data_IF_895978255753
#
_entry.id   IF_895978255753
#
_cell.length_a   1.000
_cell.length_b   1.000
_cell.length_c   1.000
_cell.angle_alpha   90.00
_cell.angle_beta   90.00
_cell.angle_gamma   90.00
#
_symmetry.space_group_name_H-M   'P 1'
#
loop_
_entity.id
_entity.type
_entity.pdbx_description
1 polymer ?
#
# COMPACT_ATOMS: atom_id res chain seq x y z
N UNK A 1 17.92 6.85 2.79
CA UNK A 1 16.86 7.68 3.08
C UNK A 1 15.82 7.29 4.46
N UNK A 2 15.69 8.16 5.02
CA UNK A 2 15.28 7.54 6.15
C UNK A 2 13.67 7.06 5.81
N UNK A 3 12.91 6.51 5.78
CA UNK A 3 11.87 5.38 5.67
C UNK A 3 10.64 5.83 6.76
N UNK A 4 11.20 6.85 7.60
CA UNK A 4 10.08 7.66 8.26
C UNK A 4 10.03 8.94 8.57
N UNK A 5 8.53 9.41 8.36
CA UNK A 5 8.97 11.10 8.88
C UNK A 5 8.08 11.11 10.33
N UNK A 6 7.94 12.31 10.81
CA UNK A 6 7.55 12.74 11.99
C UNK A 6 7.11 14.00 11.90
N UNK A 7 6.03 14.52 11.13
CA UNK A 7 6.07 16.40 11.15
C UNK A 7 4.43 16.63 11.80
N UNK A 8 4.09 17.60 12.84
CA UNK A 8 2.70 17.89 13.15
C UNK A 8 2.01 17.25 13.06
N UNK A 9 2.39 16.06 14.42
CA UNK A 9 1.25 14.60 14.86
C UNK A 9 0.98 13.67 13.42
N UNK A 10 2.21 13.99 12.62
CA UNK A 10 1.97 12.81 11.17
C UNK A 10 2.72 12.35 11.15
N UNK A 11 2.71 10.70 11.82
CA UNK A 11 3.70 9.74 11.02
C UNK A 11 4.00 8.94 9.61
N UNK A 12 4.56 9.38 8.44
CA UNK A 12 4.71 9.18 7.34
C UNK A 12 5.76 7.54 7.25
N UNK A 13 5.04 6.75 6.85
CA UNK A 13 6.15 5.88 6.55
C UNK A 13 5.81 5.25 5.42
N UNK A 14 7.43 4.98 4.89
CA UNK A 14 7.24 5.16 3.81
C UNK A 14 7.96 3.50 2.73
N UNK A 15 6.76 2.69 1.97
CA UNK A 15 7.51 1.52 1.51
C UNK A 15 8.76 1.28 0.64
N UNK A 16 9.92 0.44 1.21
CA UNK A 16 11.05 0.45 0.38
C UNK A 16 10.83 0.16 -1.32
N UNK A 17 11.15 0.94 -1.68
CA UNK A 17 11.12 0.72 -3.22
C UNK A 17 11.44 -0.60 -3.64
N UNK A 18 10.82 -0.84 -4.44
CA UNK A 18 11.44 -2.60 -5.42
C UNK A 18 12.54 -1.99 -6.22
N UNK A 19 13.11 -2.83 -6.75
CA UNK A 19 14.32 -2.58 -7.77
C UNK A 19 13.47 -2.22 -9.24
N UNK A 20 14.20 -1.33 -10.06
CA UNK A 20 13.84 -0.88 -11.15
C UNK A 20 12.78 -0.92 -12.32
N UNK A 21 13.89 -2.54 -12.74
CA UNK A 21 12.99 -3.54 -13.36
C UNK A 21 12.34 -4.18 -13.01
N UNK A 22 11.87 -4.38 -11.84
CA UNK A 22 10.94 -5.08 -10.91
C UNK A 22 9.70 -4.28 -11.28
N UNK A 23 9.74 -3.11 -10.98
CA UNK A 23 8.67 -1.85 -10.89
C UNK A 23 7.91 -1.78 -12.71
N UNK A 24 9.48 -1.56 -13.11
CA UNK A 24 9.21 -1.43 -14.85
C UNK A 24 8.01 -2.93 -15.53
N UNK A 25 8.59 -4.27 -14.74
CA UNK A 25 7.83 -5.21 -15.65
C UNK A 25 6.14 -5.27 -15.15
N UNK A 26 6.18 -4.91 -13.91
CA UNK A 26 4.59 -4.78 -13.08
C UNK A 26 3.87 -3.76 -13.84
N UNK A 27 4.58 -2.47 -14.38
CA UNK A 27 3.65 -1.75 -14.95
C UNK A 27 3.28 -1.93 -16.01
N UNK A 28 4.53 -2.62 -17.24
CA UNK A 28 3.81 -2.90 -18.41
C UNK A 28 2.90 -4.46 -18.30
N UNK A 29 3.08 -5.10 -17.33
CA UNK A 29 1.95 -6.10 -17.43
C UNK A 29 0.43 -5.37 -16.93
N UNK A 30 0.66 -4.65 -16.17
CA UNK A 30 -0.82 -3.78 -16.02
C UNK A 30 -1.62 -3.25 -17.06
N UNK A 31 -0.36 -2.60 -17.58
CA UNK A 31 -0.66 -1.62 -19.08
C UNK A 31 -1.43 -2.76 -19.80
N UNK A 32 -0.49 -3.73 -19.95
CA UNK A 32 -1.02 -4.72 -21.08
C UNK A 32 -2.53 -5.24 -20.45
N UNK A 33 -2.97 -5.82 -19.45
CA UNK A 33 -4.16 -6.39 -18.71
C UNK A 33 -5.62 -5.18 -19.47
N UNK A 34 -5.07 -3.82 -19.76
CA UNK A 34 -6.13 -2.87 -19.91
C UNK A 34 -5.82 -2.90 -21.69
N UNK A 35 -4.97 -3.07 -22.10
CA UNK A 35 -5.10 -2.49 -23.99
C UNK A 35 -4.84 -3.76 -24.37
N UNK A 36 -5.22 -5.17 -23.93
CA UNK A 36 -5.03 -6.30 -24.79
C UNK A 36 -6.43 -6.75 -25.00
N UNK A 37 -6.88 -6.67 -24.36
CA UNK A 37 -8.62 -6.70 -24.31
C UNK A 37 -9.20 -5.58 -25.20
N UNK A 38 -8.91 -4.24 -24.82
CA UNK A 38 -9.80 -3.10 -25.84
C UNK A 38 -8.90 -3.57 -27.19
N UNK A 39 -8.27 -3.97 -27.54
CA UNK A 39 -7.30 -3.82 -28.80
C UNK A 39 -8.05 -5.02 -29.34
N UNK A 40 -8.28 -6.49 -28.84
CA UNK A 40 -9.43 -7.26 -29.42
C UNK A 40 -10.77 -6.71 -29.47
N UNK A 41 -11.42 -5.80 -28.98
CA UNK A 41 -12.48 -5.56 -29.31
C UNK A 41 -12.22 -4.75 -30.69
N UNK A 42 -11.44 -3.56 -30.83
CA UNK A 42 -11.18 -2.76 -31.82
C UNK A 42 -11.20 -3.65 -32.71
N UNK A 43 -10.52 -4.83 -32.57
CA UNK A 43 -10.24 -5.27 -34.00
C UNK A 43 -11.54 -6.19 -34.69
N UNK A 44 -12.30 -6.25 -33.68
CA UNK A 44 -13.31 -7.13 -34.06
C UNK A 44 -14.59 -6.12 -34.57
N UNK A 45 -14.47 -4.84 -34.43
CA UNK A 45 -15.18 -4.31 -34.83
C UNK A 45 -14.46 -3.74 -36.45
N UNK A 46 -13.26 -3.72 -36.25
CA UNK A 46 -12.90 -3.26 -37.63
C UNK A 46 -13.53 -4.29 -38.57
N UNK A 47 -13.25 -5.49 -38.33
CA UNK A 47 -13.60 -6.88 -38.98
C UNK A 47 -15.25 -6.96 -39.41
N UNK A 48 -15.99 -6.09 -38.64
CA UNK A 48 -17.18 -5.98 -39.35
C UNK A 48 -17.81 -7.37 -38.23
N UNK A 49 -17.37 -7.93 -37.22
CA UNK A 49 -17.92 -9.12 -36.45
C UNK A 49 -18.55 -8.04 -35.20
N UNK A 50 -18.32 -6.43 -35.27
CA UNK A 50 -19.12 -5.90 -34.00
C UNK A 50 -19.00 -6.32 -32.76
N UNK A 51 -19.02 -6.15 -31.56
CA UNK A 51 -19.03 -5.74 -30.32
C UNK A 51 -19.34 -7.54 -29.77
N UNK A 52 -18.87 -8.38 -29.33
CA UNK A 52 -19.45 -9.78 -29.16
C UNK A 52 -19.29 -9.94 -27.49
N UNK A 53 -20.34 -10.18 -26.88
CA UNK A 53 -20.13 -10.12 -25.17
C UNK A 53 -19.16 -11.35 -24.77
N UNK A 54 -18.31 -11.82 -25.58
CA UNK A 54 -16.92 -12.75 -25.19
C UNK A 54 -15.68 -11.47 -25.06
N UNK A 55 -16.09 -10.52 -25.82
CA UNK A 55 -14.94 -9.04 -25.69
C UNK A 55 -15.05 -8.40 -24.60
N UNK A 56 -16.59 -8.44 -24.10
CA UNK A 56 -16.73 -7.41 -22.95
C UNK A 56 -16.72 -8.20 -21.78
N UNK A 57 -16.80 -9.60 -21.35
CA UNK A 57 -16.58 -10.29 -20.60
C UNK A 57 -15.12 -10.59 -20.29
N UNK A 58 -14.02 -10.55 -21.35
CA UNK A 58 -12.77 -10.42 -21.29
C UNK A 58 -12.16 -9.09 -20.41
N UNK A 59 -13.33 -8.19 -21.59
CA UNK A 59 -12.41 -7.05 -20.96
C UNK A 59 -13.04 -6.52 -19.24
N UNK A 60 -13.45 -6.87 -18.47
CA UNK A 60 -14.68 -6.57 -17.47
C UNK A 60 -13.25 -7.65 -16.63
N UNK A 61 -13.03 -8.71 -17.03
CA UNK A 61 -11.54 -9.58 -16.48
C UNK A 61 -10.65 -9.37 -16.06
N UNK A 62 -10.19 -8.99 -17.17
CA UNK A 62 -8.51 -8.60 -17.57
C UNK A 62 -8.48 -6.33 -16.85
N UNK A 63 -9.74 -5.94 -16.79
CA UNK A 63 -9.87 -4.63 -16.24
C UNK A 63 -9.99 -5.11 -14.54
N UNK A 64 -10.70 -6.36 -13.99
CA UNK A 64 -10.24 -6.42 -12.53
C UNK A 64 -9.15 -6.90 -11.79
N UNK A 65 -8.73 -7.67 -13.05
CA UNK A 65 -7.25 -8.15 -12.81
C UNK A 65 -5.99 -7.07 -13.09
N UNK A 66 -6.03 -6.07 -13.84
CA UNK A 66 -5.38 -4.98 -14.35
C UNK A 66 -5.37 -3.72 -13.14
N UNK A 67 -6.89 -3.84 -12.53
CA UNK A 67 -6.76 -2.65 -11.35
C UNK A 67 -5.74 -2.98 -10.10
N UNK A 68 -6.10 -4.44 -9.82
CA UNK A 68 -5.35 -5.14 -8.90
C UNK A 68 -3.74 -5.07 -9.30
N UNK A 69 -3.65 -5.43 -10.24
CA UNK A 69 -2.01 -5.09 -10.75
C UNK A 69 -1.70 -4.04 -10.60
N UNK A 70 -2.19 -2.73 -10.48
CA UNK A 70 -1.71 -1.13 -10.46
C UNK A 70 -1.86 -1.05 -9.50
N UNK A 71 -2.69 -1.74 -8.10
CA UNK A 71 -2.29 -1.33 -6.78
C UNK A 71 -1.14 -1.71 -6.63
N UNK A 72 -0.63 -3.13 -6.62
CA UNK A 72 0.62 -3.75 -6.16
C UNK A 72 1.63 -2.56 -6.85
N UNK A 73 1.27 -2.63 -8.56
CA UNK A 73 2.44 -1.52 -8.97
C UNK A 73 2.98 -0.07 -8.11
N UNK A 74 1.85 0.27 -8.01
CA UNK A 74 1.38 1.68 -7.37
C UNK A 74 2.05 1.90 -5.74
N UNK A 75 1.73 0.79 -4.94
CA UNK A 75 2.59 0.05 -4.04
C UNK A 75 3.42 -0.20 -3.44
N UNK A 76 4.66 -0.88 -4.56
CA UNK A 76 5.99 -1.25 -5.02
C UNK A 76 6.69 0.10 -5.48
N UNK A 77 5.94 1.21 -5.77
CA UNK A 77 6.91 2.04 -6.38
C UNK A 77 6.81 3.18 -5.18
N UNK A 78 5.85 3.69 -4.86
CA UNK A 78 5.13 4.95 -3.92
C UNK A 78 4.14 4.80 -2.84
N UNK A 79 4.47 3.55 -2.33
CA UNK A 79 3.55 3.01 -1.41
C UNK A 79 3.94 3.99 -0.25
N UNK A 80 3.04 4.81 0.87
CA UNK A 80 3.29 5.50 2.08
C UNK A 80 1.92 5.15 2.97
N UNK A 81 2.34 4.93 4.06
CA UNK A 81 1.38 5.16 5.41
C UNK A 81 1.55 6.16 5.66
N UNK A 82 0.22 6.85 6.00
CA UNK A 82 -0.14 8.55 7.35
C UNK A 82 -0.92 7.32 7.93
N UNK A 83 -0.21 7.84 9.53
CA UNK A 83 -0.98 7.70 10.77
C UNK A 83 -0.95 9.23 11.10
N UNK A 84 -1.89 9.60 11.27
CA UNK A 84 -2.46 11.18 11.85
C UNK A 84 -3.26 10.76 13.68
N UNK A 85 -2.15 11.37 14.21
CA UNK A 85 -2.69 11.50 15.88
C UNK A 85 -3.22 13.07 15.84
N UNK A 86 -4.57 12.72 15.84
CA UNK A 86 -5.81 13.72 16.33
C UNK A 86 -5.74 13.49 18.12
N UNK A 87 -6.52 14.61 18.36
CA UNK A 87 -6.68 14.78 20.00
C UNK A 87 -7.28 13.50 20.66
N UNK A 88 -8.48 13.11 20.26
CA UNK A 88 -9.28 11.82 20.58
C UNK A 88 -8.72 10.56 20.05
N UNK A 89 -8.45 10.54 18.36
CA UNK A 89 -8.51 9.62 17.97
C UNK A 89 -7.59 9.69 16.75
N UNK A 90 -6.50 8.27 16.74
CA UNK A 90 -5.52 7.83 15.46
C UNK A 90 -6.32 7.75 14.16
N UNK A 91 -5.76 8.12 13.07
CA UNK A 91 -6.18 7.72 11.92
C UNK A 91 -4.86 7.21 11.12
N UNK A 92 -5.42 5.93 10.32
CA UNK A 92 -4.30 5.23 9.46
C UNK A 92 -4.85 5.27 7.81
N UNK A 93 -4.01 5.64 7.23
CA UNK A 93 -4.35 5.77 6.10
C UNK A 93 -2.96 5.04 4.65
N UNK A 94 -3.48 4.13 4.17
CA UNK A 94 -2.76 3.41 3.04
C UNK A 94 -3.06 4.33 1.52
N UNK A 95 -1.50 4.85 1.51
CA UNK A 95 -1.74 6.06 0.04
C UNK A 95 -0.82 5.24 -0.76
N UNK A 96 -1.70 5.10 -1.96
CA UNK A 96 -0.88 4.62 -3.29
C UNK A 96 -0.84 5.76 -4.13
N UNK A 97 -0.29 6.97 -3.87
CA UNK A 97 -0.40 8.35 -4.25
C UNK A 97 -1.34 8.82 -5.37
N UNK A 98 -1.70 7.55 -6.02
CA UNK A 98 -3.21 7.68 -6.79
C UNK A 98 -4.54 7.72 -6.20
N UNK A 99 -4.66 6.72 -5.53
CA UNK A 99 -5.95 6.49 -5.07
C UNK A 99 -5.36 6.32 -2.93
N UNK A 100 -6.40 6.00 -2.03
CA UNK A 100 -6.13 5.77 -0.62
C UNK A 100 -7.04 4.85 -0.34
N UNK A 101 -6.78 3.68 0.57
CA UNK A 101 -7.62 2.81 1.19
C UNK A 101 -8.62 2.93 2.14
N UNK A 102 -9.21 2.58 2.36
CA UNK A 102 -10.43 3.14 3.46
C UNK A 102 -9.33 3.06 4.81
N UNK A 103 -9.56 3.99 5.48
CA UNK A 103 -9.31 4.73 6.81
C UNK A 103 -9.78 4.04 7.66
N UNK A 104 -9.06 3.69 8.63
CA UNK A 104 -8.96 2.88 9.87
C UNK A 104 -8.87 4.13 11.10
N UNK A 105 -9.54 4.09 11.99
CA UNK A 105 -9.61 4.66 13.03
C UNK A 105 -9.29 3.87 14.58
N UNK A 106 -8.65 4.75 15.35
CA UNK A 106 -8.29 3.99 17.18
C UNK A 106 -8.69 4.84 18.11
N UNK A 107 -9.21 4.71 19.06
CA UNK A 107 -9.38 5.68 19.91
C UNK A 107 -8.03 5.40 20.44
N UNK A 108 -7.66 7.00 21.30
CA UNK A 108 -5.96 7.09 21.75
C UNK A 108 -6.34 6.76 22.84
N UNK A 109 -6.92 6.34 24.09
CA UNK A 109 -7.13 5.36 25.16
C UNK A 109 -5.89 4.58 25.49
N UNK A 110 -4.80 4.74 25.95
CA UNK A 110 -3.31 3.69 26.80
C UNK A 110 -3.03 3.23 25.57
N UNK A 111 -2.17 4.30 24.41
CA UNK A 111 -1.40 3.56 23.25
C UNK A 111 -0.33 2.44 23.83
N UNK A 112 -0.04 1.58 23.09
CA UNK A 112 0.82 0.95 23.15
C UNK A 112 1.33 0.64 21.64
N UNK A 113 2.81 0.55 21.50
CA UNK A 113 3.84 0.56 20.24
C UNK A 113 4.46 -0.51 20.74
N UNK A 114 4.11 -1.67 19.61
CA UNK A 114 5.59 -2.83 19.76
C UNK A 114 5.89 -2.83 18.04
N UNK A 115 6.81 -3.70 18.17
CA UNK A 115 7.44 -4.18 17.35
C UNK A 115 6.61 -5.85 16.69
N UNK A 116 6.41 -5.90 15.59
CA UNK A 116 6.01 -7.47 14.97
C UNK A 116 7.00 -8.06 14.37
N UNK A 117 7.85 -8.83 15.10
CA UNK A 117 9.39 -9.11 12.85
C UNK A 117 8.36 -9.88 12.34
N UNK A 118 8.94 -10.01 10.89
CA UNK A 118 8.54 -10.31 9.78
C UNK A 118 9.82 -10.59 8.68
N UNK A 119 9.36 -12.24 8.42
CA UNK A 119 10.74 -13.01 7.63
C UNK A 119 11.55 -13.64 8.44
N UNK A 120 12.55 -13.95 7.91
CA UNK A 120 13.50 -14.73 8.32
C UNK A 120 14.06 -13.85 9.72
N UNK A 121 14.34 -14.82 10.98
CA UNK A 121 15.13 -14.38 12.03
C UNK A 121 16.62 -13.28 11.84
N UNK A 122 17.02 -13.56 10.87
CA UNK A 122 18.60 -13.16 10.64
C UNK A 122 17.94 -11.56 9.65
N UNK A 123 17.05 -11.90 9.29
CA UNK A 123 16.76 -10.24 8.33
C UNK A 123 16.79 -8.87 9.41
N UNK A 124 16.35 -9.43 10.23
CA UNK A 124 16.19 -8.19 11.67
C UNK A 124 15.35 -7.24 11.04
N UNK A 125 14.12 -7.95 10.39
CA UNK A 125 12.79 -6.59 10.00
C UNK A 125 11.31 -6.95 10.83
N UNK A 126 10.85 -6.23 10.59
CA UNK A 126 9.63 -5.77 11.46
C UNK A 126 8.28 -4.73 11.10
N UNK A 127 7.24 -4.80 11.57
CA UNK A 127 6.42 -3.90 11.44
C UNK A 127 5.87 -3.21 12.70
N UNK A 128 5.65 -1.99 12.58
CA UNK A 128 5.21 -1.17 13.43
C UNK A 128 3.89 -1.94 13.82
N UNK A 129 3.16 -1.96 15.35
CA UNK A 129 2.26 -2.48 15.76
C UNK A 129 1.60 -1.31 16.92
N UNK A 130 0.27 -0.38 16.54
CA UNK A 130 -0.32 0.59 16.97
C UNK A 130 -1.36 -0.17 17.78
N UNK A 131 -1.80 -0.26 19.66
CA UNK A 131 -2.86 -0.98 19.79
C UNK A 131 -3.25 0.14 21.34
N UNK A 132 -4.28 0.21 21.35
CA UNK A 132 -5.02 0.55 22.61
C UNK A 132 -6.04 -0.26 23.70
N UNK A 133 -5.18 -1.53 23.51
CA UNK A 133 -5.41 -2.43 24.25
C UNK A 133 -7.06 -3.67 23.65
N UNK A 134 -8.05 -2.60 23.16
CA UNK A 134 -8.82 -3.33 22.34
C UNK A 134 -9.05 -3.52 21.11
N UNK A 135 -8.22 -2.62 20.37
CA UNK A 135 -7.93 -2.88 18.98
C UNK A 135 -6.57 -2.22 18.53
N UNK A 136 -6.53 -2.96 17.25
CA UNK A 136 -4.98 -2.74 16.59
C UNK A 136 -4.67 -2.60 15.67
N UNK A 137 -3.47 -1.68 14.87
CA UNK A 137 -3.34 -1.32 13.59
C UNK A 137 -1.84 -1.78 13.47
N UNK A 138 -2.11 -2.76 12.63
CA UNK A 138 -0.48 -3.55 12.20
C UNK A 138 -0.13 -2.50 10.85
N UNK A 139 0.77 -2.05 10.50
CA UNK A 139 1.62 -1.38 9.76
C UNK A 139 2.14 -2.48 8.87
N UNK A 140 1.70 -2.23 7.07
CA UNK A 140 2.38 -2.91 6.23
C UNK A 140 3.55 -2.55 5.91
N UNK A 141 4.37 -1.59 6.31
CA UNK A 141 5.69 -0.67 6.23
C UNK A 141 6.49 -2.05 6.58
N UNK A 142 7.39 -2.64 5.99
CA UNK A 142 8.65 -3.20 6.42
C UNK A 142 9.62 -2.50 6.78
N UNK A 143 10.32 -2.56 7.83
CA UNK A 143 11.45 -1.86 8.65
C UNK A 143 12.79 -2.45 9.18
N UNK A 144 13.76 -2.27 9.14
CA UNK A 144 14.69 -2.84 9.93
C UNK A 144 14.35 -2.32 11.51
N UNK A 145 14.71 -3.39 12.27
CA UNK A 145 14.20 -3.17 13.83
C UNK A 145 15.19 -2.06 14.61
N UNK A 146 16.07 -1.38 13.95
CA UNK A 146 16.77 -0.29 14.78
C UNK A 146 16.18 1.11 14.66
N UNK A 147 15.02 1.05 12.73
CA UNK A 147 14.66 1.75 12.83
C UNK A 147 13.23 2.33 13.43
N UNK A 148 12.52 1.02 14.08
CA UNK A 148 11.28 0.57 14.29
C UNK A 148 11.55 1.24 15.77
N UNK A 149 12.64 0.78 16.35
CA UNK A 149 13.01 1.09 18.31
C UNK A 149 13.51 2.84 17.93
N UNK A 150 13.95 3.46 17.13
CA UNK A 150 13.92 4.97 17.27
C UNK A 150 12.69 5.34 17.22
N UNK A 151 11.80 5.30 16.01
CA UNK A 151 10.57 5.35 16.03
C UNK A 151 9.82 5.41 16.94
N UNK A 152 9.45 4.05 17.88
CA UNK A 152 8.96 4.11 19.10
C UNK A 152 9.43 4.83 19.90
N UNK A 153 10.75 4.82 20.16
CA UNK A 153 11.21 6.03 21.20
C UNK A 153 10.37 7.58 20.70
N UNK A 154 10.31 8.22 19.93
CA UNK A 154 10.05 9.14 19.27
C UNK A 154 8.28 9.47 19.68
N UNK A 155 7.80 8.00 19.68
CA UNK A 155 6.31 8.05 19.84
C UNK A 155 6.28 7.91 21.18
N UNK A 156 6.70 7.39 21.99
CA UNK A 156 6.26 7.38 23.31
C UNK A 156 7.05 8.93 23.62
N UNK A 157 7.85 9.38 23.66
CA UNK A 157 7.89 10.83 23.68
C UNK A 157 7.63 12.54 23.14
N UNK A 158 6.82 11.67 21.85
CA UNK A 158 5.74 12.81 21.66
C UNK A 158 4.60 12.64 21.97
N UNK A 159 3.55 11.86 23.07
CA UNK A 159 3.04 11.73 23.41
C UNK A 159 2.63 12.59 24.94
#
# INVERSE_FOLDING_TARGET
MNQFSFEKKQLKLKVAKSPILVRLILFIITFLCFVLPLFGIVLNIIEGNGIKFGGILAFGVFSFIGFFMLRISLWNSFGEEIIQFNDDQIEYVADYRWFKDGKRTLDKDLMMYSIKPIGYEDDNKGILVISNGNSKIESVVKMQNKNLEELIELLQNAG
#
